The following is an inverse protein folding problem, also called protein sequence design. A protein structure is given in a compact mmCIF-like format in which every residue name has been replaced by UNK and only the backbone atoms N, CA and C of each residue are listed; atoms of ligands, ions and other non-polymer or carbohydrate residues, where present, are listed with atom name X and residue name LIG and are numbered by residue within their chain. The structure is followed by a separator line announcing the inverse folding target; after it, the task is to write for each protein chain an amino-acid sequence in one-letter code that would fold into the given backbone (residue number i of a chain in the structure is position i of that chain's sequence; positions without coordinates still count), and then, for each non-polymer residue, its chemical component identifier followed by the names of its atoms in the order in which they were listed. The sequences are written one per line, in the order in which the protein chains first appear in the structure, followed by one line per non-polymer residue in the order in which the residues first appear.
data_IF_513966951864
#
_entry.id   IF_513966951864
#
_cell.length_a   1.000
_cell.length_b   1.000
_cell.length_c   1.000
_cell.angle_alpha   90.00
_cell.angle_beta   90.00
_cell.angle_gamma   90.00
#
_symmetry.space_group_name_H-M   'P 1'
#
loop_
_entity.id
_entity.type
_entity.pdbx_description
1 polymer ?
#
# COMPACT_ATOMS: atom_id res chain seq x y z
N UNK A 1 6.12 13.83 29.73
CA UNK A 1 6.38 12.55 28.46
C UNK A 1 7.36 12.35 27.36
N UNK A 2 8.48 12.12 27.84
CA UNK A 2 9.30 11.56 26.56
C UNK A 2 8.72 10.68 25.60
N UNK A 3 8.14 10.94 24.64
CA UNK A 3 8.21 10.01 23.64
C UNK A 3 9.34 9.37 23.17
N UNK A 4 9.69 7.66 23.61
CA UNK A 4 10.79 7.44 23.14
C UNK A 4 10.07 7.18 21.76
N UNK A 5 11.25 7.59 20.78
CA UNK A 5 11.19 7.77 19.77
C UNK A 5 12.58 6.52 19.06
N UNK A 6 11.66 5.02 19.33
CA UNK A 6 12.42 4.02 19.12
C UNK A 6 13.00 3.81 17.65
N UNK A 7 14.19 4.10 17.66
CA UNK A 7 14.21 4.09 16.07
C UNK A 7 14.30 2.44 15.60
N UNK A 8 13.22 2.10 15.17
CA UNK A 8 13.47 0.83 14.47
C UNK A 8 14.83 0.71 13.96
N UNK A 9 15.35 -0.95 14.55
CA UNK A 9 16.25 -1.35 13.59
C UNK A 9 16.72 -1.45 12.33
N UNK A 10 17.72 -1.51 11.84
CA UNK A 10 17.51 -1.72 9.97
C UNK A 10 17.10 -2.54 9.36
N UNK A 11 17.07 -3.70 10.59
CA UNK A 11 16.66 -5.45 10.31
C UNK A 11 15.16 -5.31 10.32
N UNK A 12 14.64 -4.46 11.51
CA UNK A 12 13.65 -4.41 11.44
C UNK A 12 12.74 -3.58 9.95
N UNK A 13 13.45 -2.37 9.48
CA UNK A 13 12.85 -1.74 8.39
C UNK A 13 12.65 -2.89 7.28
N UNK A 14 13.98 -3.32 6.47
CA UNK A 14 13.71 -4.21 5.71
C UNK A 14 12.64 -5.40 5.69
N UNK A 15 12.37 -5.63 7.04
CA UNK A 15 11.20 -6.26 7.07
C UNK A 15 10.04 -6.17 7.10
N UNK A 16 9.88 -4.76 7.24
CA UNK A 16 8.92 -4.27 6.89
C UNK A 16 8.42 -4.01 5.19
N UNK A 17 9.59 -3.37 4.64
CA UNK A 17 9.28 -3.68 3.24
C UNK A 17 9.33 -4.65 2.66
N UNK A 18 9.47 -5.57 2.98
CA UNK A 18 9.27 -7.35 2.17
C UNK A 18 8.32 -7.58 2.87
N UNK A 19 7.48 -7.38 3.91
CA UNK A 19 6.15 -7.34 3.98
C UNK A 19 4.87 -6.45 3.34
N UNK A 20 5.31 -5.13 3.45
CA UNK A 20 4.70 -4.49 2.30
C UNK A 20 4.34 -4.92 0.68
N UNK A 21 5.64 -5.33 0.40
CA UNK A 21 5.60 -5.60 -0.91
C UNK A 21 4.78 -6.96 -1.27
N UNK A 22 5.34 -8.19 -0.42
CA UNK A 22 4.48 -9.08 -0.31
C UNK A 22 2.67 -9.01 -0.01
N UNK A 23 2.40 -8.06 0.45
CA UNK A 23 0.66 -7.37 0.99
C UNK A 23 0.19 -6.69 -0.06
N UNK A 24 1.07 -6.15 -0.73
CA UNK A 24 0.87 -5.22 -2.46
C UNK A 24 0.66 -6.36 -3.63
N UNK A 25 1.57 -7.59 -3.79
CA UNK A 25 1.57 -8.57 -4.81
C UNK A 25 0.19 -9.27 -4.04
N UNK A 26 -0.11 -9.92 -2.86
CA UNK A 26 -1.15 -9.98 -2.77
C UNK A 26 -2.64 -9.51 -3.14
N UNK A 27 -2.73 -8.26 -2.34
CA UNK A 27 -3.25 -7.32 -3.28
C UNK A 27 -3.98 -7.13 -4.99
N UNK A 28 -3.07 -7.25 -5.78
CA UNK A 28 -2.49 -7.82 -7.02
C UNK A 28 -3.38 -8.93 -7.54
N UNK A 29 -2.87 -9.72 -6.71
CA UNK A 29 -3.94 -11.44 -6.95
C UNK A 29 -5.09 -11.12 -7.17
N UNK A 30 -5.76 -10.66 -5.78
CA UNK A 30 -7.04 -10.14 -5.23
C UNK A 30 -7.92 -9.34 -6.18
N UNK A 31 -7.15 -8.47 -6.88
CA UNK A 31 -8.02 -7.18 -7.50
C UNK A 31 -8.05 -8.13 -8.81
N UNK A 32 -7.19 -8.93 -9.72
CA UNK A 32 -7.15 -10.10 -10.84
C UNK A 32 -8.23 -10.84 -10.97
N UNK A 33 -8.26 -11.92 -9.61
CA UNK A 33 -8.76 -12.80 -9.15
C UNK A 33 -10.17 -11.53 -9.06
N UNK A 34 -10.39 -11.66 -8.06
CA UNK A 34 -12.25 -10.69 -7.86
C UNK A 34 -12.45 -10.16 -9.34
N UNK A 35 -11.60 -9.38 -10.54
CA UNK A 35 -12.18 -8.55 -11.34
C UNK A 35 -12.27 -9.67 -12.63
N UNK A 36 -11.55 -10.45 -12.26
CA UNK A 36 -11.78 -12.20 -13.49
C UNK A 36 -13.06 -12.90 -13.02
N UNK A 37 -13.44 -12.62 -12.04
CA UNK A 37 -14.69 -13.53 -11.26
C UNK A 37 -16.09 -12.60 -11.79
N UNK A 38 -15.96 -11.01 -11.14
CA UNK A 38 -17.07 -10.20 -11.82
C UNK A 38 -16.98 -10.80 -13.47
N UNK A 39 -15.71 -10.48 -14.08
CA UNK A 39 -16.30 -10.50 -15.76
C UNK A 39 -16.86 -11.86 -15.84
N UNK A 40 -16.57 -12.84 -15.38
CA UNK A 40 -17.27 -14.01 -15.81
C UNK A 40 -18.40 -14.27 -15.08
N UNK A 41 -18.77 -14.13 -14.21
CA UNK A 41 -20.22 -14.12 -13.79
C UNK A 41 -21.34 -12.31 -14.17
N UNK A 42 -20.62 -11.29 -14.84
CA UNK A 42 -21.54 -10.28 -14.87
C UNK A 42 -20.70 -10.00 -16.64
N UNK A 43 -21.99 -9.08 -17.16
CA UNK A 43 -21.90 -8.63 -18.64
C UNK A 43 -21.48 -6.92 -18.03
N UNK A 44 -21.22 -6.55 -17.04
CA UNK A 44 -21.77 -5.24 -16.52
C UNK A 44 -20.10 -4.64 -17.20
N UNK A 45 -20.24 -3.33 -17.76
CA UNK A 45 -19.19 -2.39 -18.40
C UNK A 45 -18.14 -2.52 -17.65
N UNK A 46 -17.04 -2.72 -17.96
CA UNK A 46 -15.59 -2.81 -17.75
C UNK A 46 -15.53 -1.89 -15.95
N UNK A 47 -15.80 -0.29 -16.28
CA UNK A 47 -15.74 0.30 -15.13
C UNK A 47 -16.35 0.03 -13.46
N UNK A 48 -17.71 -0.91 -13.82
CA UNK A 48 -18.11 -1.75 -12.77
C UNK A 48 -18.18 -2.84 -12.77
N UNK A 49 -16.54 -3.28 -13.01
CA UNK A 49 -16.23 -4.67 -12.37
C UNK A 49 -14.86 -4.12 -12.07
N UNK A 50 -14.32 -3.08 -12.63
CA UNK A 50 -13.11 -2.79 -12.57
C UNK A 50 -12.78 -2.16 -11.03
N UNK A 51 -13.78 -1.20 -11.19
CA UNK A 51 -13.73 -0.04 -9.95
C UNK A 51 -14.08 -1.16 -8.31
N UNK A 52 -14.99 -1.72 -7.69
CA UNK A 52 -14.79 -2.59 -6.84
C UNK A 52 -13.91 -3.71 -6.48
N UNK A 53 -13.35 -4.00 -8.21
CA UNK A 53 -12.21 -5.31 -7.60
C UNK A 53 -10.78 -4.41 -7.14
N UNK A 54 -10.53 -2.64 -7.38
CA UNK A 54 -9.94 -2.06 -7.10
C UNK A 54 -10.06 -1.85 -5.84
N UNK A 55 -11.09 -1.19 -4.90
CA UNK A 55 -11.56 -1.08 -3.97
C UNK A 55 -11.18 -2.35 -2.86
N UNK A 56 -11.55 -3.39 -3.55
CA UNK A 56 -11.50 -4.26 -2.49
C UNK A 56 -9.93 -4.76 -2.31
N UNK A 57 -9.32 -4.35 -3.02
CA UNK A 57 -7.81 -4.93 -3.29
C UNK A 57 -7.17 -3.65 -2.10
N UNK A 58 -7.70 -2.78 -2.48
CA UNK A 58 -6.98 -1.76 -1.58
C UNK A 58 -7.59 -1.52 -0.85
N UNK A 59 -8.62 -2.17 -0.40
CA UNK A 59 -9.13 -2.34 0.99
C UNK A 59 -7.99 -3.57 1.95
N UNK A 60 -7.91 -4.41 0.83
CA UNK A 60 -7.23 -5.84 1.38
C UNK A 60 -5.80 -5.29 2.08
N UNK A 61 -5.77 -4.43 0.94
CA UNK A 61 -3.76 -4.36 1.11
C UNK A 61 -3.31 -2.74 2.18
N UNK A 62 -4.62 -2.31 2.38
CA UNK A 62 -5.02 -1.58 3.54
C UNK A 62 -4.84 -2.08 5.06
N UNK A 63 -5.48 -2.98 5.23
CA UNK A 63 -6.33 -3.77 6.30
C UNK A 63 -4.97 -4.37 6.50
N UNK A 64 -4.48 -5.50 5.88
CA UNK A 64 -2.58 -5.90 6.11
C UNK A 64 -1.81 -5.43 6.37
N UNK A 65 -1.33 -4.58 5.31
CA UNK A 65 -0.51 -3.23 5.69
C UNK A 65 -0.42 -2.66 7.38
N UNK A 66 -1.32 -2.42 7.38
CA UNK A 66 -2.14 -1.65 8.83
C UNK A 66 -1.67 -2.64 10.08
N UNK A 67 -2.43 -3.55 9.82
CA UNK A 67 -2.12 -4.56 10.95
C UNK A 67 -0.99 -5.74 11.05
N UNK A 68 -0.60 -5.87 10.14
CA UNK A 68 0.76 -7.19 10.14
C UNK A 68 1.86 -5.78 9.85
N UNK A 69 2.08 -5.16 8.87
CA UNK A 69 3.18 -4.08 8.68
C UNK A 69 4.09 -3.00 9.31
N UNK A 70 2.58 -1.95 9.79
CA UNK A 70 2.71 -0.93 10.46
C UNK A 70 1.66 -0.78 11.82
N UNK A 71 1.21 -1.70 11.96
CA UNK A 71 0.61 -1.85 13.28
C UNK A 71 -0.02 -0.88 14.38
N UNK A 72 -0.74 -0.32 13.22
CA UNK A 72 -1.26 1.66 13.63
C UNK A 72 -2.50 1.38 13.73
N UNK A 73 -3.01 2.42 15.18
CA UNK A 73 -3.98 2.70 15.42
C UNK A 73 -4.77 3.61 14.46
N UNK A 74 -4.31 4.72 13.70
CA UNK A 74 -4.41 5.27 12.77
C UNK A 74 -6.12 5.40 12.24
N UNK A 75 -6.92 6.61 11.41
CA UNK A 75 -8.23 6.29 11.23
C UNK A 75 -8.12 6.22 10.01
N UNK A 76 -9.31 4.98 9.96
CA UNK A 76 -9.08 3.89 8.23
C UNK A 76 -9.20 4.98 6.94
N UNK A 77 -10.40 5.74 7.26
CA UNK A 77 -10.92 6.79 6.18
C UNK A 77 -9.82 7.75 5.70
N UNK A 78 -9.40 8.41 6.62
CA UNK A 78 -8.22 9.35 6.25
C UNK A 78 -6.88 8.71 5.73
N UNK A 79 -6.53 7.76 6.44
CA UNK A 79 -5.06 6.63 5.97
C UNK A 79 -5.81 6.60 4.12
N UNK A 80 -7.21 6.54 3.97
CA UNK A 80 -6.90 5.73 2.60
C UNK A 80 -7.24 7.04 1.63
N UNK A 81 -7.66 8.18 2.34
CA UNK A 81 -7.53 8.91 1.36
C UNK A 81 -6.24 9.79 1.42
N UNK A 82 -5.31 9.56 1.84
CA UNK A 82 -3.89 10.24 2.12
C UNK A 82 -3.42 9.15 0.68
N UNK A 83 -3.26 7.80 0.80
CA UNK A 83 -3.12 6.84 -0.45
C UNK A 83 -4.02 6.92 -1.77
N UNK A 84 -5.26 7.91 -1.45
CA UNK A 84 -6.16 8.14 -3.02
C UNK A 84 -5.70 9.70 -3.72
N UNK A 85 -5.21 10.22 -2.79
CA UNK A 85 -4.47 11.42 -2.99
C UNK A 85 -3.10 11.20 -3.83
N UNK A 86 -2.12 10.21 -3.46
CA UNK A 86 -1.00 9.36 -3.99
C UNK A 86 -1.55 9.37 -5.38
N UNK A 87 -2.36 8.47 -5.36
CA UNK A 87 -2.79 7.73 -6.58
C UNK A 87 -3.21 8.57 -7.54
N UNK A 88 -3.62 9.79 -7.04
CA UNK A 88 -4.73 10.70 -8.15
C UNK A 88 -3.34 11.37 -8.42
N UNK A 89 -1.81 11.85 -8.38
CA UNK A 89 -0.83 12.36 -8.55
C UNK A 89 0.03 11.52 -9.20
N UNK A 90 0.37 10.17 -8.93
CA UNK A 90 0.90 9.39 -9.15
C UNK A 90 0.66 8.54 -10.95
N UNK A 91 -0.47 8.44 -10.94
CA UNK A 91 -1.41 8.30 -11.74
C UNK A 91 -0.93 8.68 -13.25
N UNK A 92 -1.20 10.10 -12.83
CA UNK A 92 -0.70 11.34 -14.59
C UNK A 92 0.56 11.31 -15.23
N UNK A 93 1.48 11.47 -13.72
CA UNK A 93 2.72 11.16 -13.77
C UNK A 93 3.40 10.23 -14.41
N UNK A 94 2.61 8.89 -14.36
CA UNK A 94 3.70 7.63 -14.61
C UNK A 94 2.29 7.37 -15.85
N UNK A 95 2.29 7.72 -16.57
CA UNK A 95 1.23 7.67 -17.88
C UNK A 95 2.30 8.63 -19.06
N UNK A 96 2.63 10.10 -18.21
CA UNK A 96 3.11 10.79 -18.70
C UNK A 96 4.36 10.29 -19.31
N UNK A 97 5.41 9.97 -17.65
CA UNK A 97 7.19 9.28 -18.23
C UNK A 97 6.80 7.96 -19.22
N UNK A 98 5.86 7.54 -18.68
CA UNK A 98 5.47 5.79 -19.53
C UNK A 98 5.33 6.01 -21.04
N UNK A 99 4.37 7.32 -21.47
CA UNK A 99 4.97 7.59 -22.98
C UNK A 99 5.87 8.13 -23.62
N UNK A 100 6.64 8.78 -22.51
CA UNK A 100 7.99 9.39 -22.79
C UNK A 100 9.04 8.02 -23.07
N UNK A 101 8.99 7.01 -22.42
CA UNK A 101 10.14 6.20 -22.22
C UNK A 101 9.40 5.37 -23.22
N UNK A 102 8.37 4.74 -23.69
CA UNK A 102 8.09 4.21 -24.70
C UNK A 102 7.83 4.74 -26.19
N UNK A 103 7.84 6.16 -26.39
CA UNK A 103 8.17 6.90 -27.51
C UNK A 103 9.69 6.83 -27.79
N UNK A 104 10.49 6.50 -26.55
CA UNK A 104 12.16 6.70 -27.04
C UNK A 104 12.58 4.89 -27.71
N UNK A 105 11.48 4.03 -27.96
CA UNK A 105 11.84 2.82 -27.98
C UNK A 105 12.13 1.60 -26.95
N UNK A 106 12.01 2.42 -25.93
CA UNK A 106 11.84 1.68 -24.68
C UNK A 106 10.83 0.49 -24.66
N UNK A 107 11.55 -1.08 -24.78
CA UNK A 107 10.20 -1.88 -24.70
C UNK A 107 9.39 -1.28 -23.40
N UNK A 108 7.60 -1.81 -23.55
CA UNK A 108 6.18 -1.33 -22.94
C UNK A 108 6.50 -2.24 -21.66
N UNK A 109 7.29 -3.72 -21.86
CA UNK A 109 6.79 -4.17 -20.33
C UNK A 109 8.16 -3.59 -19.50
N UNK A 110 9.32 -3.80 -19.96
CA UNK A 110 10.42 -2.56 -18.88
C UNK A 110 9.83 -1.36 -18.67
N UNK A 111 9.21 -0.49 -19.14
CA UNK A 111 8.26 0.21 -18.61
C UNK A 111 7.32 0.29 -17.41
N UNK A 112 6.66 -0.83 -17.39
CA UNK A 112 5.97 -1.22 -16.85
C UNK A 112 6.22 -1.51 -15.35
N UNK A 113 7.47 -2.44 -15.89
CA UNK A 113 7.63 -3.02 -14.48
C UNK A 113 8.44 -2.00 -13.93
N UNK A 114 9.27 -1.41 -14.61
CA UNK A 114 9.80 -0.14 -13.77
C UNK A 114 8.66 1.11 -12.83
N UNK A 115 7.96 1.19 -13.27
CA UNK A 115 6.66 1.99 -13.07
C UNK A 115 6.05 0.88 -11.79
N UNK A 116 5.62 0.05 -11.72
CA UNK A 116 5.23 -0.87 -10.59
C UNK A 116 6.42 -1.00 -9.49
N UNK A 117 7.94 -0.95 -10.22
CA UNK A 117 8.66 -1.12 -8.96
C UNK A 117 8.64 0.62 -7.80
N UNK A 118 8.88 1.50 -9.29
CA UNK A 118 8.46 2.98 -8.48
C UNK A 118 7.36 3.30 -8.01
N UNK A 119 6.01 2.51 -7.76
CA UNK A 119 5.23 2.21 -7.33
C UNK A 119 5.23 1.72 -6.04
N UNK A 120 5.71 1.03 -6.06
CA UNK A 120 5.78 0.07 -4.91
C UNK A 120 6.71 0.88 -3.86
N UNK A 121 7.99 1.35 -4.48
CA UNK A 121 8.65 2.09 -3.62
C UNK A 121 8.28 3.40 -2.70
N UNK A 122 7.86 4.70 -4.12
CA UNK A 122 7.54 5.43 -3.60
C UNK A 122 5.36 4.88 -2.57
N UNK A 123 4.77 4.49 -3.17
CA UNK A 123 3.90 3.72 -1.85
C UNK A 123 3.82 3.73 -0.28
N UNK A 124 5.66 3.11 -0.62
CA UNK A 124 5.77 2.56 0.89
C UNK A 124 6.75 3.79 1.15
N UNK A 125 6.82 4.88 0.62
CA UNK A 125 7.83 5.52 1.67
C UNK A 125 6.77 6.53 1.79
N UNK A 126 5.70 7.06 0.85
CA UNK A 126 3.77 7.31 0.98
C UNK A 126 3.38 6.77 2.57
N UNK A 127 3.66 6.11 2.29
CA UNK A 127 2.63 5.19 3.69
C UNK A 127 3.64 5.38 4.58
N UNK A 128 4.84 5.13 5.01
CA UNK A 128 5.84 4.75 6.16
C UNK A 128 5.95 6.80 6.77
N UNK A 129 6.17 7.89 6.19
CA UNK A 129 6.18 9.02 6.22
C UNK A 129 4.94 9.95 6.15
N UNK A 130 4.01 9.62 5.92
CA UNK A 130 3.04 10.61 4.95
C UNK A 130 1.74 10.21 5.52
N UNK A 131 1.59 8.86 5.76
CA UNK A 131 0.04 7.80 6.27
C UNK A 131 0.09 7.80 7.70
N UNK A 132 1.24 6.86 7.73
CA UNK A 132 1.50 6.41 9.19
C UNK A 132 2.81 7.53 9.97
N UNK A 133 2.86 8.29 9.80
CA UNK A 133 4.07 9.09 10.13
C UNK A 133 3.15 9.51 11.60
N UNK A 134 3.91 9.41 12.50
CA UNK A 134 4.41 9.15 14.38
C UNK A 134 2.88 8.41 14.47
N UNK A 135 2.77 7.09 14.00
CA UNK A 135 1.98 6.19 14.66
C UNK A 135 1.44 4.90 14.40
N UNK A 136 3.17 4.66 13.55
CA UNK A 136 4.03 3.49 13.56
C UNK A 136 4.36 2.91 15.00
N UNK A 137 3.99 1.57 15.36
CA UNK A 137 4.31 0.94 16.37
C UNK A 137 3.58 0.77 17.86
N UNK A 138 2.68 1.80 17.45
CA UNK A 138 1.24 2.05 19.08
C UNK A 138 1.06 0.80 19.42
N UNK A 139 0.32 -0.16 19.15
CA UNK A 139 -0.08 -1.30 19.56
C UNK A 139 0.96 -2.11 20.43
N UNK A 140 2.12 -2.01 20.02
CA UNK A 140 3.08 -2.94 20.28
C UNK A 140 4.25 -2.68 21.84
N UNK A 141 3.51 -1.04 22.38
CA UNK A 141 3.82 0.09 23.52
C UNK A 141 2.78 -0.88 24.22
N UNK A 142 1.29 -0.63 23.64
CA UNK A 142 0.06 -1.10 25.02
C UNK A 142 0.10 -2.16 25.54
N UNK A 143 0.48 -3.38 24.81
CA UNK A 143 0.89 -4.86 25.04
C UNK A 143 1.79 -5.42 26.04
N UNK A 144 2.76 -4.44 26.49
CA UNK A 144 3.84 -4.47 27.38
C UNK A 144 3.50 -3.34 28.54
N UNK A 145 3.31 -2.57 28.04
CA UNK A 145 2.19 -1.37 29.35
C UNK A 145 1.47 -1.86 30.24
N UNK A 146 0.47 -3.09 29.48
CA UNK A 146 -0.86 -3.53 30.11
C UNK A 146 -0.35 -4.86 30.75
N UNK A 147 0.61 -5.48 30.51
CA UNK A 147 1.26 -6.60 31.25
C UNK A 147 2.41 -6.47 32.26
N UNK A 148 2.63 -5.02 32.15
CA UNK A 148 3.92 -4.56 32.86
C UNK A 148 3.28 -3.88 34.49
N UNK A 149 1.81 -3.48 33.98
CA UNK A 149 0.88 -2.88 34.91
C UNK A 149 0.13 -3.91 36.05
N UNK A 150 0.02 -5.34 34.76
CA UNK A 150 -0.95 -6.64 35.95
C UNK A 150 -0.27 -7.55 36.35
N UNK A 151 1.35 -6.98 36.90
CA UNK A 151 2.05 -8.12 37.17
C UNK A 151 2.73 -7.79 38.62
#
# INVERSE_FOLDING_TARGET
MEKSNQKMTKKQNVWQVIKFALFSASAGIIQFGSFTLLTQLTDWKYIYRYLPSLVLSVLWNFTFNRSFTFKSAANIPVAMLKVALFYCVFTPLSTWWGHKLTGLGVNDYIVEIGTMLINLVTEYLYCRFVVYRGTMNTKGQKEQTDNENAG
#
